data_IF_922785865828
#
_entry.id   IF_922785865828
#
_cell.length_a   1.000
_cell.length_b   1.000
_cell.length_c   1.000
_cell.angle_alpha   90.00
_cell.angle_beta   90.00
_cell.angle_gamma   90.00
#
_symmetry.space_group_name_H-M   'P 1'
#
loop_
_entity.id
_entity.type
_entity.pdbx_description
1 polymer ?
#
# COMPACT_ATOMS: atom_id res chain seq x y z
N UNK A 1 -10.57 34.39 -16.61
CA UNK A 1 -9.54 33.77 -15.66
C UNK A 1 -10.21 32.45 -14.43
N UNK A 2 -10.60 31.39 -14.77
CA UNK A 2 -10.62 30.97 -13.52
C UNK A 2 -10.05 30.78 -12.26
N UNK A 3 -10.90 30.77 -10.87
CA UNK A 3 -10.19 30.49 -9.87
C UNK A 3 -9.41 29.60 -9.77
N UNK A 4 -10.06 28.58 -10.05
CA UNK A 4 -9.56 26.78 -9.84
C UNK A 4 -9.67 26.33 -11.34
N UNK A 5 -8.56 25.38 -11.21
CA UNK A 5 -8.54 24.44 -12.14
C UNK A 5 -9.24 23.03 -12.41
N UNK A 6 -9.70 22.86 -10.87
CA UNK A 6 -11.31 21.91 -11.20
C UNK A 6 -11.69 22.47 -9.50
N UNK A 7 -13.39 22.13 -9.65
CA UNK A 7 -13.98 21.85 -8.50
C UNK A 7 -14.75 20.88 -8.52
N UNK A 8 -14.86 19.99 -7.41
CA UNK A 8 -15.81 19.21 -7.10
C UNK A 8 -17.06 19.39 -6.08
N UNK A 9 -18.20 19.64 -6.70
CA UNK A 9 -19.32 19.86 -6.08
C UNK A 9 -20.60 19.00 -5.12
N UNK A 10 -21.11 19.43 -4.58
CA UNK A 10 -22.47 18.85 -3.69
C UNK A 10 -22.14 17.42 -3.63
N UNK A 11 -21.18 16.79 -2.87
CA UNK A 11 -20.77 15.59 -2.15
C UNK A 11 -20.97 15.68 -0.66
N UNK A 12 -20.93 14.32 -0.26
CA UNK A 12 -20.67 13.69 0.90
C UNK A 12 -18.75 13.75 0.79
N UNK A 13 -18.15 14.97 1.65
CA UNK A 13 -16.83 14.98 1.30
C UNK A 13 -16.41 14.56 3.03
N UNK A 14 -15.51 13.54 3.07
CA UNK A 14 -14.66 12.72 3.96
C UNK A 14 -13.37 13.30 3.95
N UNK A 15 -12.87 14.16 5.07
CA UNK A 15 -11.64 14.53 4.57
C UNK A 15 -10.33 13.69 5.18
N UNK A 16 -10.89 12.61 6.29
CA UNK A 16 -10.35 11.88 7.09
C UNK A 16 -9.31 12.71 7.94
N UNK A 17 -9.54 14.00 8.38
CA UNK A 17 -8.63 14.83 8.89
C UNK A 17 -9.59 15.10 10.23
N UNK A 18 -10.66 14.54 10.92
CA UNK A 18 -11.47 15.12 12.08
C UNK A 18 -10.89 14.89 13.17
N UNK A 19 -11.55 15.49 14.19
CA UNK A 19 -10.87 15.12 15.51
C UNK A 19 -11.34 13.46 16.06
N UNK A 20 -10.36 13.12 17.21
CA UNK A 20 -10.32 12.07 17.43
C UNK A 20 -12.04 11.38 17.72
N UNK A 21 -13.03 12.38 18.08
CA UNK A 21 -14.17 11.64 18.17
C UNK A 21 -15.10 11.41 17.08
N UNK A 22 -14.56 11.97 15.80
CA UNK A 22 -15.11 12.25 14.59
C UNK A 22 -14.28 11.78 13.20
N UNK A 23 -13.21 11.16 13.41
CA UNK A 23 -11.67 11.39 12.76
C UNK A 23 -12.04 10.89 11.17
N UNK A 24 -13.64 10.69 10.21
CA UNK A 24 -13.63 10.83 8.64
C UNK A 24 -13.70 12.01 8.75
N UNK A 25 -14.34 13.27 9.92
CA UNK A 25 -14.43 14.70 9.65
C UNK A 25 -15.58 15.44 7.76
N UNK A 26 -16.47 14.19 8.62
CA UNK A 26 -17.33 14.20 7.16
C UNK A 26 -17.70 15.68 7.20
N UNK A 27 -17.83 16.53 5.49
CA UNK A 27 -18.99 17.48 5.52
C UNK A 27 -19.39 17.49 4.22
N UNK A 28 -20.77 17.22 4.90
CA UNK A 28 -21.81 17.06 4.15
C UNK A 28 -22.48 18.67 3.04
N UNK A 29 -23.00 18.01 1.88
CA UNK A 29 -22.56 18.86 1.00
C UNK A 29 -21.55 19.93 0.46
N UNK A 30 -20.32 19.32 0.83
CA UNK A 30 -19.14 19.38 0.65
C UNK A 30 -18.60 19.69 -0.54
N UNK A 31 -17.80 20.98 -1.01
CA UNK A 31 -17.15 20.81 -2.23
C UNK A 31 -15.44 20.62 -2.07
N UNK A 32 -14.28 20.58 -3.07
CA UNK A 32 -13.42 20.80 -3.08
C UNK A 32 -12.98 21.20 -4.14
N UNK A 33 -12.07 22.23 -3.60
CA UNK A 33 -11.33 23.23 -4.92
C UNK A 33 -9.87 22.95 -5.07
N UNK A 34 -10.17 23.16 -6.05
CA UNK A 34 -8.10 22.68 -6.72
C UNK A 34 -7.46 23.55 -7.44
N UNK A 35 -6.34 23.54 -6.91
CA UNK A 35 -5.41 24.74 -8.08
C UNK A 35 -3.87 24.34 -7.92
N UNK A 36 -3.58 23.96 -9.19
CA UNK A 36 -2.23 24.10 -9.65
C UNK A 36 -2.16 22.14 -8.76
N UNK A 37 -2.76 21.32 -9.22
CA UNK A 37 -2.52 19.82 -8.12
C UNK A 37 -2.96 19.78 -6.98
N UNK A 38 -2.95 21.07 -6.55
CA UNK A 38 -3.16 21.20 -4.91
C UNK A 38 -4.52 21.29 -4.21
N UNK A 39 -5.35 20.83 -3.32
CA UNK A 39 -5.93 21.54 -2.87
C UNK A 39 -6.16 22.82 -2.35
N UNK A 40 -6.79 23.79 -2.26
CA UNK A 40 -6.58 25.06 -2.72
C UNK A 40 -7.92 25.16 -1.43
N UNK A 41 -8.96 24.20 -1.45
CA UNK A 41 -9.99 24.54 -0.63
C UNK A 41 -10.77 23.10 -0.30
N UNK A 42 -11.42 23.05 1.07
CA UNK A 42 -12.39 22.17 1.56
C UNK A 42 -13.66 22.85 2.06
N UNK A 43 -14.99 22.30 2.29
CA UNK A 43 -15.46 22.82 3.54
C UNK A 43 -17.03 22.52 2.51
N UNK A 44 -18.18 23.36 2.96
CA UNK A 44 -19.44 23.36 2.67
C UNK A 44 -20.22 24.06 1.13
N UNK A 45 -20.50 23.47 0.53
CA UNK A 45 -20.60 24.26 -0.66
C UNK A 45 -21.22 25.63 -1.41
N UNK A 46 -21.89 26.11 0.24
CA UNK A 46 -22.75 26.76 -0.02
C UNK A 46 -21.32 28.27 0.45
N UNK A 47 -20.58 27.71 0.97
CA UNK A 47 -19.49 28.65 1.69
C UNK A 47 -18.19 29.23 0.50
N UNK A 48 -18.04 28.08 -0.49
CA UNK A 48 -17.40 28.68 -1.69
C UNK A 48 -17.80 29.66 -2.22
N UNK A 49 -18.88 29.81 -2.77
CA UNK A 49 -19.90 30.72 -3.56
C UNK A 49 -19.92 30.92 -4.88
N UNK A 50 -19.99 31.27 -5.46
CA UNK A 50 -19.87 31.61 -6.93
C UNK A 50 -18.68 31.50 -7.77
N UNK A 51 -17.55 29.94 -7.44
CA UNK A 51 -16.26 30.50 -8.43
C UNK A 51 -16.21 30.35 -9.48
N UNK A 52 -15.23 30.17 -10.20
CA UNK A 52 -15.43 29.67 -11.60
C UNK A 52 -14.51 29.02 -11.74
N UNK A 53 -14.36 27.82 -12.31
CA UNK A 53 -13.66 26.62 -12.38
C UNK A 53 -13.28 25.83 -13.62
N UNK A 54 -11.98 25.80 -14.34
CA UNK A 54 -11.91 25.51 -15.71
C UNK A 54 -12.56 23.87 -15.65
N UNK A 55 -12.73 23.27 -14.63
CA UNK A 55 -13.54 22.27 -15.19
C UNK A 55 -15.17 21.72 -13.38
N UNK A 56 -15.31 21.27 -13.18
CA UNK A 56 -16.69 21.27 -12.43
C UNK A 56 -16.56 19.20 -12.36
N UNK A 57 -16.76 19.18 -11.56
CA UNK A 57 -17.24 17.31 -11.27
C UNK A 57 -18.20 17.31 -10.19
N UNK A 58 -19.38 17.30 -10.48
CA UNK A 58 -20.44 17.56 -9.88
C UNK A 58 -20.89 15.61 -9.05
N UNK A 59 -20.68 15.56 -7.93
CA UNK A 59 -20.75 14.30 -6.67
C UNK A 59 -22.09 14.02 -6.84
N UNK A 60 -22.84 14.52 -7.23
CA UNK A 60 -24.34 14.28 -6.92
C UNK A 60 -24.68 13.75 -6.08
N UNK A 61 -24.11 14.10 -4.89
CA UNK A 61 -24.56 13.69 -2.85
C UNK A 61 -23.62 13.03 -2.76
N UNK A 62 -23.27 12.38 -3.75
CA UNK A 62 -22.09 10.57 -3.27
C UNK A 62 -20.85 11.15 -2.66
N UNK A 63 -20.01 10.04 -2.19
CA UNK A 63 -18.52 10.05 -1.46
C UNK A 63 -17.68 11.40 -2.43
N UNK A 64 -17.06 11.46 -1.42
CA UNK A 64 -15.92 12.43 -2.03
C UNK A 64 -14.48 12.14 -0.79
N UNK A 65 -13.72 10.91 -1.58
CA UNK A 65 -12.90 10.66 -0.32
C UNK A 65 -11.30 11.26 -0.79
N UNK A 66 -10.29 11.36 0.13
CA UNK A 66 -9.18 11.49 -0.57
C UNK A 66 -8.80 10.19 -1.17
N UNK A 67 -8.12 9.97 -2.12
CA UNK A 67 -7.68 8.98 -3.51
C UNK A 67 -7.01 8.16 -1.95
N UNK A 68 -7.13 6.69 -2.69
CA UNK A 68 -6.58 5.63 -1.84
C UNK A 68 -5.65 5.53 -1.28
N UNK A 69 -4.94 5.28 -0.94
CA UNK A 69 -3.53 4.64 -0.44
C UNK A 69 -2.96 3.13 -0.53
N UNK A 70 -2.41 2.48 -1.15
CA UNK A 70 -2.10 1.47 -0.60
C UNK A 70 -0.28 0.76 -0.21
N UNK A 71 -0.46 0.92 0.90
CA UNK A 71 0.94 1.08 1.78
C UNK A 71 1.94 0.04 1.30
N UNK A 72 1.77 -1.24 0.72
CA UNK A 72 2.03 -2.31 0.83
C UNK A 72 2.43 -3.27 -0.60
N UNK A 73 3.25 -3.00 -1.58
CA UNK A 73 3.04 -4.02 -3.18
C UNK A 73 3.91 -4.54 -3.22
N UNK A 74 3.44 -5.55 -3.93
CA UNK A 74 4.85 -6.19 -4.73
C UNK A 74 4.46 -6.66 -6.48
N UNK A 75 3.77 -4.57 -7.17
CA UNK A 75 3.31 -4.88 -8.40
C UNK A 75 4.14 -5.14 -9.49
N UNK A 76 5.16 -4.63 -9.27
CA UNK A 76 6.73 -5.19 -10.31
C UNK A 76 7.16 -6.88 -10.10
N UNK A 77 5.78 -7.98 -11.18
CA UNK A 77 6.63 -9.00 -11.38
C UNK A 77 6.18 -9.67 -12.67
N UNK A 78 6.87 -10.95 -13.35
CA UNK A 78 6.20 -11.69 -14.31
C UNK A 78 5.78 -12.65 -13.76
N UNK A 79 5.43 -13.50 -14.65
CA UNK A 79 4.36 -15.18 -14.03
C UNK A 79 3.36 -14.92 -13.46
N UNK A 80 3.00 -16.19 -13.54
CA UNK A 80 1.60 -16.36 -12.72
C UNK A 80 1.93 -17.76 -11.91
N UNK A 81 1.61 -17.55 -10.51
CA UNK A 81 1.45 -18.90 -10.15
C UNK A 81 0.13 -19.48 -9.45
N UNK A 82 -0.66 -19.89 -10.40
CA UNK A 82 -2.40 -20.18 -10.64
C UNK A 82 -1.66 -21.71 -10.38
N UNK A 83 -0.55 -21.91 -11.06
CA UNK A 83 -0.96 -23.78 -11.39
C UNK A 83 -0.24 -24.17 -10.02
N UNK A 84 0.50 -23.41 -9.25
CA UNK A 84 1.04 -23.81 -7.86
C UNK A 84 0.14 -23.79 -7.27
N UNK A 85 -1.06 -22.88 -7.05
CA UNK A 85 -1.92 -22.67 -6.05
C UNK A 85 -2.91 -23.52 -6.22
N UNK A 86 -3.56 -24.52 -8.11
CA UNK A 86 -4.22 -25.18 -8.39
C UNK A 86 -3.60 -26.52 -7.58
N UNK A 87 -1.76 -26.86 -7.43
CA UNK A 87 -1.83 -27.53 -6.64
C UNK A 87 -1.92 -27.94 -5.08
N UNK A 88 -1.59 -26.82 -4.25
CA UNK A 88 -1.58 -26.76 -3.07
C UNK A 88 -3.57 -26.78 -2.85
N UNK A 89 -4.00 -26.47 -3.26
CA UNK A 89 -5.71 -26.26 -3.32
C UNK A 89 -6.09 -28.09 -3.28
N UNK A 90 -5.31 -29.01 -4.08
CA UNK A 90 -5.24 -30.50 -4.55
C UNK A 90 -4.74 -30.91 -3.21
N UNK A 91 -4.20 -30.45 -2.41
CA UNK A 91 -3.76 -30.63 -1.00
C UNK A 91 -2.25 -31.14 -1.44
N UNK A 92 -1.29 -30.87 -2.27
CA UNK A 92 -0.13 -31.12 -2.34
C UNK A 92 0.90 -30.71 -1.46
N UNK A 93 1.74 -31.13 -1.10
CA UNK A 93 2.92 -30.71 0.63
C UNK A 93 3.47 -29.41 -0.35
N UNK A 94 3.83 -28.33 0.64
CA UNK A 94 4.41 -26.81 -0.04
C UNK A 94 5.76 -27.58 0.06
N UNK A 95 6.28 -28.29 0.10
CA UNK A 95 8.20 -28.30 0.49
C UNK A 95 7.95 -29.07 -0.83
N UNK A 96 7.23 -30.44 -0.97
CA UNK A 96 7.43 -30.72 -2.72
C UNK A 96 7.09 -29.69 -3.87
N UNK A 97 6.55 -28.63 -3.66
CA UNK A 97 5.83 -27.58 -5.00
C UNK A 97 6.84 -26.83 -5.27
N UNK A 98 7.84 -26.56 -3.73
CA UNK A 98 8.95 -25.65 -3.49
C UNK A 98 10.25 -26.31 -3.97
N UNK A 99 10.33 -27.48 -4.17
CA UNK A 99 10.95 -28.68 -4.63
C UNK A 99 11.19 -28.44 -6.27
N UNK A 100 10.00 -28.64 -6.80
CA UNK A 100 9.64 -28.60 -8.59
C UNK A 100 9.63 -27.11 -9.08
N UNK A 101 10.59 -26.13 -8.48
CA UNK A 101 10.63 -25.54 -8.83
C UNK A 101 9.65 -24.03 -8.61
N UNK A 102 8.49 -24.33 -7.35
CA UNK A 102 7.64 -23.37 -7.55
C UNK A 102 7.93 -21.75 -6.44
N UNK A 103 7.06 -21.52 -5.85
CA UNK A 103 7.43 -20.59 -4.87
C UNK A 103 8.19 -19.47 -5.43
N UNK A 104 8.32 -18.37 -4.44
CA UNK A 104 9.10 -17.35 -4.64
C UNK A 104 10.54 -17.73 -6.05
N UNK A 105 11.30 -18.59 -6.09
CA UNK A 105 12.09 -18.59 -7.21
C UNK A 105 11.23 -18.97 -8.35
N UNK A 106 10.20 -19.25 -8.52
CA UNK A 106 9.19 -19.50 -9.49
C UNK A 106 9.00 -18.02 -10.60
N UNK A 107 8.86 -17.00 -9.29
CA UNK A 107 8.30 -15.80 -9.77
C UNK A 107 9.67 -14.46 -10.25
N UNK A 108 10.80 -15.37 -9.25
CA UNK A 108 12.33 -14.44 -9.68
C UNK A 108 12.91 -15.15 -10.53
N UNK A 109 12.79 -16.05 -11.45
CA UNK A 109 13.50 -16.48 -12.80
C UNK A 109 12.54 -15.96 -13.53
N UNK A 110 11.19 -15.87 -13.90
CA UNK A 110 10.58 -15.65 -14.82
C UNK A 110 10.32 -13.59 -14.46
N UNK A 111 10.68 -13.06 -13.71
CA UNK A 111 10.78 -11.53 -13.27
C UNK A 111 12.49 -11.08 -14.54
N UNK A 112 13.55 -11.89 -13.84
CA UNK A 112 14.49 -12.36 -14.44
C UNK A 112 14.77 -12.09 -15.62
N UNK A 113 14.16 -12.78 -16.31
CA UNK A 113 13.83 -13.46 -18.15
C UNK A 113 12.70 -12.44 -18.84
N UNK A 114 11.97 -11.27 -18.04
CA UNK A 114 11.14 -10.40 -18.56
C UNK A 114 12.18 -9.64 -19.33
N UNK A 115 11.36 -9.22 -20.32
CA UNK A 115 12.12 -7.84 -20.79
C UNK A 115 11.35 -6.59 -20.03
N UNK A 116 11.82 -5.60 -19.95
CA UNK A 116 11.58 -4.03 -19.31
C UNK A 116 10.15 -3.81 -19.47
N UNK A 117 9.73 -3.76 -21.16
CA UNK A 117 8.86 -3.92 -20.90
C UNK A 117 7.31 -4.52 -20.97
N UNK A 118 7.84 -5.86 -20.62
CA UNK A 118 6.79 -6.93 -20.10
C UNK A 118 6.67 -6.70 -18.64
N UNK A 119 7.72 -6.30 -18.01
CA UNK A 119 7.53 -5.94 -16.51
C UNK A 119 6.76 -4.71 -16.14
N UNK A 120 6.92 -3.47 -17.32
CA UNK A 120 6.15 -2.54 -17.05
C UNK A 120 4.73 -2.60 -17.31
N UNK A 121 4.54 -3.68 -18.31
CA UNK A 121 3.33 -3.42 -19.02
C UNK A 121 2.60 -4.34 -18.14
N UNK A 122 2.77 -5.67 -17.32
CA UNK A 122 2.54 -6.35 -16.45
C UNK A 122 1.91 -5.29 -15.26
N UNK A 123 2.86 -4.47 -14.54
CA UNK A 123 2.61 -3.57 -13.48
C UNK A 123 1.71 -2.39 -13.52
N UNK A 124 1.80 -2.32 -14.97
CA UNK A 124 0.47 -0.95 -15.50
C UNK A 124 -0.60 -1.39 -15.46
N UNK A 125 -1.08 -2.68 -15.79
CA UNK A 125 -2.05 -3.84 -16.02
C UNK A 125 -3.01 -3.46 -14.59
N UNK A 126 -1.40 -3.82 -13.65
CA UNK A 126 -2.19 -4.24 -12.05
C UNK A 126 -2.42 -2.95 -11.52
N UNK A 127 -1.63 -1.55 -11.90
CA UNK A 127 -1.53 -0.63 -10.98
C UNK A 127 -2.89 0.37 -11.51
N UNK A 128 -2.87 0.30 -12.72
CA UNK A 128 -4.47 0.64 -13.48
C UNK A 128 -5.75 0.10 -12.69
N UNK A 129 -6.11 -0.99 -12.41
CA UNK A 129 -6.92 -2.06 -11.63
C UNK A 129 -6.90 -1.37 -10.62
N UNK A 130 -5.77 -0.83 -9.58
CA UNK A 130 -5.75 0.04 -8.17
C UNK A 130 -6.44 1.06 -8.57
N UNK A 131 -6.59 1.99 -9.33
CA UNK A 131 -6.93 3.00 -9.42
C UNK A 131 -8.37 2.95 -9.97
N UNK A 132 -9.07 1.79 -10.60
CA UNK A 132 -10.18 1.08 -11.09
C UNK A 132 -10.88 1.71 -9.65
N UNK A 133 -9.86 1.06 -8.55
CA UNK A 133 -10.93 0.90 -6.94
C UNK A 133 -10.34 2.44 -6.21
N UNK A 134 -10.15 3.50 -6.90
CA UNK A 134 -9.55 4.72 -6.53
C UNK A 134 -8.32 4.79 -6.02
N UNK A 135 -8.03 3.75 -5.71
CA UNK A 135 -6.02 4.11 -5.24
C UNK A 135 -5.32 5.09 -6.22
N UNK A 136 -5.02 5.87 -5.58
CA UNK A 136 -4.35 7.24 -6.00
C UNK A 136 -2.53 7.12 -5.74
N UNK A 137 -2.89 6.49 -4.92
CA UNK A 137 -0.96 6.22 -4.52
C UNK A 137 -0.56 5.17 -3.96
N UNK A 138 0.82 4.50 -4.48
CA UNK A 138 0.64 3.28 -3.93
C UNK A 138 2.28 2.88 -3.37
N UNK A 139 3.02 2.30 -2.48
CA UNK A 139 3.81 1.96 -2.23
C UNK A 139 4.25 0.92 -3.04
N UNK A 140 5.44 1.11 -3.81
CA UNK A 140 5.95 -0.58 -5.16
C UNK A 140 7.25 -0.65 -4.59
N UNK A 141 7.22 -2.34 -4.19
CA UNK A 141 8.54 -3.25 -3.30
C UNK A 141 9.69 -3.34 -4.74
N UNK A 142 10.31 -3.81 -5.18
CA UNK A 142 11.38 -4.85 -5.37
C UNK A 142 11.47 -6.39 -4.77
N UNK A 143 12.24 -7.07 -4.98
CA UNK A 143 12.38 -8.23 -4.11
C UNK A 143 11.95 -9.12 -5.30
N UNK A 144 11.95 -9.58 -6.21
CA UNK A 144 11.74 -10.56 -7.74
C UNK A 144 13.03 -10.34 -7.93
N UNK A 145 14.17 -9.89 -7.48
CA UNK A 145 15.16 -9.61 -8.59
C UNK A 145 16.29 -10.46 -7.64
N UNK A 146 16.77 -10.71 -6.55
CA UNK A 146 17.33 -10.88 -5.63
C UNK A 146 19.02 -10.94 -5.93
N UNK A 147 19.45 -10.09 -6.70
CA UNK A 147 20.39 -9.73 -7.19
C UNK A 147 20.90 -8.19 -7.60
N UNK A 148 22.01 -7.45 -7.22
CA UNK A 148 21.41 -5.69 -7.35
C UNK A 148 21.37 -5.17 -8.67
N UNK A 149 21.88 -5.85 -9.70
CA UNK A 149 21.30 -5.17 -11.24
C UNK A 149 19.72 -5.65 -11.78
N UNK A 150 19.11 -6.78 -10.74
CA UNK A 150 17.82 -7.10 -11.02
C UNK A 150 16.57 -6.31 -9.92
N UNK A 151 17.22 -5.85 -8.81
CA UNK A 151 16.84 -4.85 -7.90
C UNK A 151 16.11 -3.53 -8.26
N UNK A 152 17.40 -3.37 -8.80
CA UNK A 152 17.57 -1.66 -9.33
C UNK A 152 16.45 -2.53 -10.78
N UNK A 153 16.59 -2.60 -11.12
CA UNK A 153 15.52 -3.25 -12.50
C UNK A 153 14.29 -2.91 -12.38
N UNK A 154 14.24 -3.88 -11.15
CA UNK A 154 12.37 -3.23 -10.39
C UNK A 154 12.18 -2.57 -10.01
N UNK A 155 13.19 -1.48 -9.24
CA UNK A 155 12.81 0.08 -8.70
C UNK A 155 12.82 1.09 -10.12
N UNK A 156 13.42 0.93 -10.89
CA UNK A 156 13.11 1.73 -12.41
C UNK A 156 11.66 1.32 -12.75
N UNK A 157 11.23 0.26 -13.06
CA UNK A 157 10.35 0.15 -13.44
C UNK A 157 9.06 0.19 -12.34
N UNK A 158 9.40 0.22 -11.57
CA UNK A 158 8.28 1.00 -10.63
C UNK A 158 8.30 2.42 -10.79
N UNK A 159 9.57 2.91 -10.70
CA UNK A 159 9.43 4.75 -10.64
C UNK A 159 8.73 5.05 -12.04
N UNK A 160 8.88 4.39 -13.06
CA UNK A 160 8.53 4.59 -14.34
C UNK A 160 6.59 5.04 -14.66
N UNK A 161 5.86 3.52 -13.84
CA UNK A 161 4.67 3.92 -13.34
C UNK A 161 4.46 5.28 -12.72
N UNK A 162 4.90 5.81 -11.56
CA UNK A 162 4.77 7.61 -11.43
C UNK A 162 4.94 8.21 -12.30
N UNK A 163 6.07 8.13 -13.22
CA UNK A 163 6.74 9.24 -13.96
C UNK A 163 5.79 9.45 -15.38
N UNK A 164 4.99 7.70 -16.01
CA UNK A 164 4.05 8.15 -16.63
C UNK A 164 2.58 8.19 -15.81
N UNK A 165 2.40 8.69 -15.09
CA UNK A 165 0.87 9.33 -14.33
C UNK A 165 0.37 8.13 -13.95
N UNK A 166 0.49 7.12 -13.44
CA UNK A 166 -0.93 5.92 -13.60
C UNK A 166 -0.70 6.00 -12.23
N UNK A 167 -0.02 6.12 -10.71
CA UNK A 167 -0.28 6.53 -10.05
C UNK A 167 0.54 7.10 -9.32
N UNK A 168 0.69 7.89 -7.83
CA UNK A 168 1.99 8.50 -7.06
C UNK A 168 2.34 6.99 -6.47
N UNK A 169 3.89 7.16 -7.42
CA UNK A 169 4.83 5.89 -6.09
C UNK A 169 5.68 6.16 -5.26
N UNK A 170 6.25 5.56 -4.32
CA UNK A 170 7.06 5.46 -3.61
C UNK A 170 7.31 4.07 -3.72
N UNK A 171 8.46 3.76 -3.44
CA UNK A 171 9.76 2.69 -4.27
C UNK A 171 10.80 2.08 -2.75
N UNK A 172 10.61 0.95 -2.34
CA UNK A 172 11.04 0.16 -1.33
C UNK A 172 11.89 -0.99 -1.90
N UNK A 173 12.95 -0.61 -1.54
CA UNK A 173 14.23 -1.38 -1.93
C UNK A 173 13.94 -2.72 -0.91
N UNK A 174 13.67 -4.17 -1.77
CA UNK A 174 13.44 -5.58 -0.90
C UNK A 174 14.29 -6.53 -1.42
N UNK A 175 15.81 -6.55 -1.39
CA UNK A 175 16.75 -6.98 -1.64
C UNK A 175 17.30 -8.83 -0.76
N UNK A 176 16.45 -8.28 0.24
CA UNK A 176 16.31 -8.76 1.76
C UNK A 176 14.55 -9.53 1.62
N UNK A 177 14.22 -10.23 0.42
CA UNK A 177 12.83 -10.97 0.36
C UNK A 177 13.46 -12.42 0.65
N UNK A 178 14.51 -12.96 0.35
CA UNK A 178 14.66 -14.17 0.09
C UNK A 178 16.06 -14.49 -0.47
N UNK A 179 17.08 -15.76 0.33
CA UNK A 179 17.87 -15.61 -0.21
C UNK A 179 18.00 -16.28 -1.30
N UNK A 180 19.03 -15.90 -2.55
CA UNK A 180 19.07 -17.04 -4.15
C UNK A 180 19.81 -18.57 -3.47
N UNK A 181 19.28 -19.50 -4.18
CA UNK A 181 20.01 -20.79 -3.57
C UNK A 181 21.17 -20.61 -4.31
N UNK A 182 21.58 -20.02 -5.22
CA UNK A 182 23.46 -20.42 -5.48
C UNK A 182 24.46 -19.28 -4.94
N UNK A 183 23.89 -18.71 -3.69
CA UNK A 183 24.35 -17.62 -2.90
C UNK A 183 24.61 -17.72 -1.76
N UNK A 184 26.13 -17.76 -0.82
CA UNK A 184 26.40 -18.04 -0.01
C UNK A 184 25.38 -16.80 1.25
N UNK A 185 25.14 -17.30 1.66
CA UNK A 185 23.89 -16.59 3.14
C UNK A 185 25.02 -15.31 3.57
N UNK A 186 25.64 -15.08 4.13
CA UNK A 186 26.14 -14.16 4.56
C UNK A 186 27.08 -13.28 3.43
N UNK A 187 27.45 -13.91 2.23
CA UNK A 187 27.96 -12.84 1.08
C UNK A 187 26.57 -12.39 0.39
N UNK A 188 25.62 -12.84 0.17
CA UNK A 188 24.49 -12.09 0.16
C UNK A 188 23.91 -10.68 0.78
N UNK A 189 24.21 -11.37 2.34
CA UNK A 189 23.74 -10.35 3.10
C UNK A 189 24.60 -8.43 2.80
N UNK A 190 26.48 -9.54 2.67
CA UNK A 190 27.05 -8.34 2.26
C UNK A 190 26.55 -7.21 0.64
N UNK A 191 26.64 -8.26 -0.39
CA UNK A 191 26.36 -7.89 -0.88
C UNK A 191 24.91 -6.32 -1.18
N UNK A 192 23.98 -6.91 -0.06
CA UNK A 192 22.98 -5.93 -0.47
C UNK A 192 23.53 -4.33 0.54
N UNK A 193 23.90 -4.98 1.64
CA UNK A 193 24.57 -3.91 2.49
C UNK A 193 25.81 -2.70 1.90
N UNK A 194 26.89 -3.78 1.19
CA UNK A 194 28.10 -3.15 0.31
C UNK A 194 27.18 -2.89 -0.63
N UNK A 195 26.52 -2.85 -2.02
CA UNK A 195 26.43 -3.07 -3.12
C UNK A 195 25.00 -2.68 -3.33
N UNK A 196 23.82 -3.24 -2.68
CA UNK A 196 23.09 -2.64 -3.67
C UNK A 196 22.57 -1.89 -3.25
N UNK A 197 22.25 -1.45 -1.54
CA UNK A 197 21.70 -0.61 -0.88
C UNK A 197 22.12 0.99 -1.21
N UNK A 198 23.59 1.01 -1.31
CA UNK A 198 24.69 1.95 -1.68
C UNK A 198 24.01 2.75 -3.13
N UNK A 199 24.02 1.64 -3.80
CA UNK A 199 23.75 2.03 -5.60
C UNK A 199 21.95 2.26 -5.78
N UNK A 200 21.05 1.78 -5.11
CA UNK A 200 19.97 2.39 -5.00
C UNK A 200 19.61 3.82 -4.20
N UNK A 201 20.74 3.98 -3.53
CA UNK A 201 20.23 5.67 -3.00
C UNK A 201 20.84 5.99 -4.04
N UNK A 202 22.01 6.26 -4.54
CA UNK A 202 22.88 6.88 -5.31
C UNK A 202 22.03 6.95 -6.61
N UNK A 203 21.48 6.11 -7.39
CA UNK A 203 20.34 6.32 -8.34
C UNK A 203 19.21 7.15 -8.19
N UNK A 204 18.90 7.52 -6.97
CA UNK A 204 17.48 7.80 -6.69
C UNK A 204 16.29 6.95 -6.63
N UNK A 205 16.58 5.32 -6.96
CA UNK A 205 15.73 4.29 -7.27
C UNK A 205 14.64 3.96 -5.74
N UNK A 206 15.57 4.28 -4.70
CA UNK A 206 14.62 4.04 -3.01
C UNK A 206 14.57 5.02 -2.36
N UNK A 207 13.04 4.93 -2.16
CA UNK A 207 12.70 5.72 -1.42
C UNK A 207 12.85 5.55 0.61
N UNK A 208 12.75 3.76 0.60
CA UNK A 208 12.83 3.28 1.66
C UNK A 208 13.16 2.01 1.61
N UNK A 209 14.18 1.05 2.56
CA UNK A 209 14.24 -0.13 2.63
C UNK A 209 13.37 -0.99 3.30
N UNK A 210 13.12 -2.07 2.94
CA UNK A 210 12.31 -3.29 3.39
C UNK A 210 13.46 -4.79 3.73
N UNK A 211 12.77 -5.62 4.45
CA UNK A 211 13.76 -6.91 5.34
C UNK A 211 12.23 -7.81 5.35
N UNK A 212 12.76 -9.32 4.44
CA UNK A 212 11.81 -9.98 5.00
C UNK A 212 12.20 -10.53 6.24
N UNK A 213 12.02 -10.09 7.56
CA UNK A 213 12.61 -11.28 8.99
C UNK A 213 11.18 -12.27 9.62
N UNK A 214 11.56 -13.50 9.20
CA UNK A 214 10.30 -14.42 9.47
C UNK A 214 11.58 -15.49 9.62
N UNK A 215 10.79 -16.54 10.38
CA UNK A 215 11.04 -18.05 10.37
C UNK A 215 11.79 -18.80 8.95
N UNK A 216 12.39 -19.10 8.38
CA UNK A 216 12.89 -19.42 6.91
C UNK A 216 13.45 -18.08 6.07
N UNK A 217 13.65 -17.24 6.35
CA UNK A 217 13.71 -16.10 5.71
C UNK A 217 15.37 -15.49 6.29
N UNK A 218 14.91 -13.77 6.80
CA UNK A 218 16.12 -13.66 7.35
C UNK A 218 16.32 -13.71 8.60
N UNK A 219 17.13 -13.40 9.46
CA UNK A 219 17.28 -13.36 11.15
C UNK A 219 17.14 -12.15 11.31
N UNK A 220 16.74 -11.64 12.47
CA UNK A 220 17.00 -10.34 13.43
C UNK A 220 18.33 -9.83 13.00
N UNK A 221 19.22 -10.60 13.74
CA UNK A 221 20.71 -9.99 13.22
C UNK A 221 20.95 -9.05 11.95
N UNK A 222 20.74 -10.21 10.71
CA UNK A 222 20.81 -9.99 9.37
C UNK A 222 20.30 -8.92 9.02
N UNK A 223 18.57 -8.75 9.46
CA UNK A 223 17.30 -7.33 9.25
C UNK A 223 18.50 -6.14 10.32
N UNK A 224 18.75 -6.53 11.20
CA UNK A 224 19.16 -5.00 11.71
C UNK A 224 20.64 -4.70 11.09
N UNK A 225 21.35 -5.65 10.86
CA UNK A 225 22.12 -4.70 9.76
C UNK A 225 22.20 -4.68 8.77
N UNK A 226 21.08 -5.25 7.75
CA UNK A 226 20.84 -4.19 6.66
C UNK A 226 19.97 -3.44 6.97
N UNK A 227 18.96 -3.07 7.77
CA UNK A 227 17.85 -1.90 7.69
C UNK A 227 18.89 -0.99 8.46
N UNK A 228 19.97 -0.84 9.37
CA UNK A 228 20.97 -0.13 10.15
C UNK A 228 21.56 0.82 8.80
N UNK A 229 22.17 -0.61 7.53
CA UNK A 229 23.11 0.49 6.71
C UNK A 229 22.24 1.09 5.52
N UNK A 230 20.85 0.63 5.44
CA UNK A 230 19.72 1.74 4.93
C UNK A 230 19.83 2.59 5.48
N UNK A 231 19.57 2.69 6.84
CA UNK A 231 19.30 4.09 7.62
C UNK A 231 20.81 5.08 7.21
N UNK A 232 21.83 4.62 7.46
CA UNK A 232 23.03 5.13 7.23
C UNK A 232 23.39 5.79 5.69
N UNK A 233 22.73 5.18 5.15
CA UNK A 233 22.75 6.08 3.35
C UNK A 233 21.17 7.19 3.30
N UNK A 234 20.11 7.39 4.11
CA UNK A 234 19.77 7.95 3.99
C UNK A 234 18.40 7.20 3.20
N UNK A 235 18.19 6.43 3.77
CA UNK A 235 17.03 5.52 3.45
C UNK A 235 15.68 5.54 4.51
N UNK A 236 14.93 5.65 4.22
CA UNK A 236 13.28 5.03 5.25
C UNK A 236 13.55 3.58 5.23
N UNK A 237 13.11 2.92 6.63
CA UNK A 237 12.86 1.57 6.61
C UNK A 237 11.75 0.86 7.30
N UNK A 238 11.21 -0.21 6.65
CA UNK A 238 10.48 -1.08 7.61
C UNK A 238 10.52 -2.45 7.20
N UNK A 239 9.79 -3.19 7.40
CA UNK A 239 9.90 -4.84 7.53
C UNK A 239 8.45 -5.65 7.25
N UNK A 240 8.65 -6.80 6.70
CA UNK A 240 7.91 -7.47 6.89
C UNK A 240 8.34 -8.57 8.26
N UNK A 241 7.11 -8.47 9.03
CA UNK A 241 7.45 -9.25 10.44
C UNK A 241 6.54 -9.92 11.32
N UNK A 242 6.75 -11.22 11.77
CA UNK A 242 5.60 -11.92 12.51
C UNK A 242 4.72 -12.17 11.66
N UNK A 243 5.08 -12.84 10.57
CA UNK A 243 3.89 -13.25 9.45
C UNK A 243 3.32 -14.59 9.77
N UNK A 244 4.65 -15.39 10.30
CA UNK A 244 4.98 -16.68 11.05
C UNK A 244 5.46 -16.82 12.61
N UNK A 245 6.45 -15.86 12.54
CA UNK A 245 6.88 -16.41 13.99
C UNK A 245 7.61 -15.00 14.39
N UNK A 246 7.08 -14.56 15.63
CA UNK A 246 8.05 -13.87 16.55
C UNK A 246 9.49 -13.57 16.76
N UNK A 247 10.41 -12.84 15.52
CA UNK A 247 11.78 -12.76 16.00
C UNK A 247 12.11 -11.43 17.01
N UNK A 248 11.72 -11.10 17.38
CA UNK A 248 11.62 -10.01 17.77
C UNK A 248 11.85 -8.62 16.79
N UNK A 249 11.14 -8.60 15.51
CA UNK A 249 10.93 -7.59 14.85
C UNK A 249 10.01 -6.38 14.96
N UNK A 250 9.07 -6.64 15.52
CA UNK A 250 8.38 -5.11 15.64
C UNK A 250 9.24 -4.15 16.40
N UNK A 251 10.15 -5.20 17.68
CA UNK A 251 11.03 -4.30 18.58
C UNK A 251 11.60 -3.37 17.70
N UNK A 252 12.41 -4.35 16.73
CA UNK A 252 13.89 -3.79 15.95
C UNK A 252 13.16 -2.29 15.00
N UNK A 253 11.66 -2.71 14.66
CA UNK A 253 11.45 -1.40 13.72
C UNK A 253 11.12 -0.47 14.56
N UNK A 254 10.74 -0.48 16.46
CA UNK A 254 10.51 0.42 16.79
C UNK A 254 12.30 1.23 17.22
N UNK A 255 13.04 -0.14 17.55
CA UNK A 255 14.63 0.86 17.69
C UNK A 255 15.05 1.87 16.35
N UNK A 256 14.85 1.17 15.02
CA UNK A 256 14.71 1.90 14.25
C UNK A 256 14.20 2.88 13.66
N UNK A 257 13.00 3.55 14.15
CA UNK A 257 12.14 4.54 14.02
C UNK A 257 11.55 4.59 12.46
N UNK A 258 10.95 2.98 12.41
CA UNK A 258 10.70 2.84 10.84
C UNK A 258 9.57 3.19 10.55
N UNK A 259 8.79 3.21 9.22
CA UNK A 259 7.59 3.60 8.59
C UNK A 259 6.65 2.54 9.21
N UNK A 260 6.69 1.36 8.70
CA UNK A 260 5.67 0.47 9.38
C UNK A 260 6.40 -0.79 9.68
N UNK A 261 5.52 -1.62 9.79
CA UNK A 261 5.73 -3.13 10.29
C UNK A 261 4.75 -3.92 9.64
N UNK A 262 5.11 -4.49 9.18
CA UNK A 262 4.03 -5.01 7.71
C UNK A 262 3.39 -7.11 8.08
N UNK A 263 2.12 -7.59 8.38
CA UNK A 263 1.83 -8.66 8.93
C UNK A 263 1.42 -8.72 10.22
N UNK A 264 2.26 -9.09 10.84
CA UNK A 264 1.79 -8.90 12.24
C UNK A 264 0.92 -10.32 12.98
N UNK A 265 0.91 -10.85 12.40
CA UNK A 265 -0.15 -12.44 13.00
C UNK A 265 0.31 -12.76 14.85
N UNK A 266 1.88 -12.68 14.46
CA UNK A 266 2.39 -13.17 15.24
C UNK A 266 3.15 -12.63 16.76
N UNK A 267 3.23 -11.53 16.61
CA UNK A 267 3.85 -10.41 17.22
C UNK A 267 3.22 -10.34 18.72
N UNK A 268 4.38 -10.17 19.47
CA UNK A 268 4.31 -9.92 20.95
C UNK A 268 3.83 -8.59 21.31
N UNK A 269 3.37 -8.61 22.88
CA UNK A 269 2.61 -7.45 23.40
C UNK A 269 4.04 -6.29 23.17
N UNK A 270 4.90 -6.71 23.47
CA UNK A 270 6.17 -5.91 23.88
C UNK A 270 6.34 -5.31 22.90
N UNK A 271 6.48 -6.14 21.56
CA UNK A 271 6.29 -5.72 19.93
C UNK A 271 5.73 -4.45 19.86
N UNK A 272 4.26 -4.84 20.11
CA UNK A 272 2.90 -3.29 19.75
C UNK A 272 3.56 -2.37 20.49
N UNK A 273 3.78 -2.88 22.06
CA UNK A 273 3.74 -1.53 22.85
C UNK A 273 5.18 -0.73 22.29
N UNK A 274 6.45 -1.39 21.89
CA UNK A 274 7.37 -0.75 21.14
C UNK A 274 6.60 0.61 19.88
N UNK A 275 6.35 -0.58 19.19
CA UNK A 275 5.66 0.04 17.96
C UNK A 275 4.75 1.52 18.11
N UNK A 276 3.45 1.03 18.91
CA UNK A 276 2.97 2.47 19.40
C UNK A 276 4.06 3.44 20.03
N UNK A 277 4.86 3.15 20.86
CA UNK A 277 6.07 4.74 21.33
C UNK A 277 6.69 5.18 20.64
N UNK A 278 6.72 4.79 19.21
CA UNK A 278 8.05 5.01 18.30
C UNK A 278 7.21 5.67 17.05
N UNK A 279 5.48 5.40 16.79
CA UNK A 279 4.82 5.74 16.24
C UNK A 279 4.87 4.90 14.70
N UNK A 280 5.20 3.48 14.79
CA UNK A 280 5.56 2.52 13.83
C UNK A 280 3.84 2.31 13.21
N UNK A 281 3.64 2.53 12.25
CA UNK A 281 2.20 2.03 11.68
C UNK A 281 2.09 0.15 11.69
N UNK A 282 1.29 0.06 11.97
CA UNK A 282 1.18 -1.60 11.75
C UNK A 282 0.26 -1.89 10.48
N UNK A 283 0.81 -2.17 9.44
CA UNK A 283 0.19 -2.82 8.14
C UNK A 283 -0.60 -4.32 8.10
N UNK A 284 -1.17 -4.18 7.87
CA UNK A 284 -2.32 -5.65 8.10
C UNK A 284 -2.66 -6.08 6.32
N UNK A 285 -1.82 -7.38 6.45
CA UNK A 285 -2.27 -7.25 4.70
C UNK A 285 -3.18 -8.85 4.65
N UNK A 286 -4.59 -8.63 4.66
CA UNK A 286 -5.72 -9.90 4.63
C UNK A 286 -5.89 -10.51 3.51
N UNK A 287 -5.47 -10.48 2.27
CA UNK A 287 -4.52 -11.30 0.90
C UNK A 287 -4.17 -12.60 1.23
N UNK A 288 -3.15 -11.81 2.45
CA UNK A 288 -2.09 -13.31 2.90
C UNK A 288 -2.88 -14.20 3.64
N UNK A 289 -3.17 -13.55 4.82
CA UNK A 289 -3.89 -14.54 5.49
C UNK A 289 -5.28 -15.45 4.92
N UNK A 290 -5.35 -14.87 4.39
CA UNK A 290 -7.03 -15.59 3.73
C UNK A 290 -5.95 -17.12 2.88
N UNK A 291 -5.15 -16.15 1.93
CA UNK A 291 -5.05 -17.40 0.57
C UNK A 291 -3.86 -18.64 1.45
N UNK A 292 -3.44 -17.89 2.72
CA UNK A 292 -2.02 -18.67 3.16
C UNK A 292 -3.30 -19.92 4.40
N UNK A 293 -4.35 -19.30 4.61
CA UNK A 293 -5.26 -19.89 5.88
C UNK A 293 -4.68 -19.36 7.29
N UNK A 294 -4.02 -18.72 7.29
CA UNK A 294 -3.84 -17.66 8.76
C UNK A 294 -4.96 -17.26 9.44
N UNK A 295 -3.92 -17.77 11.01
CA UNK A 295 -5.32 -16.58 11.71
C UNK A 295 -4.68 -14.84 11.54
N UNK A 296 -6.00 -13.87 11.40
CA UNK A 296 -5.67 -12.47 11.04
C UNK A 296 -4.84 -11.76 12.55
N UNK A 297 -4.23 -10.67 12.21
CA UNK A 297 -3.65 -10.63 13.71
C UNK A 297 -4.61 -10.13 14.35
N UNK A 298 -4.50 -9.85 15.85
CA UNK A 298 -4.97 -9.63 16.66
C UNK A 298 -5.48 -8.14 17.07
N UNK A 299 -6.15 -7.43 16.42
CA UNK A 299 -6.38 -5.49 16.09
C UNK A 299 -7.23 -4.89 17.61
N UNK A 300 -7.83 -6.20 18.41
CA UNK A 300 -7.59 -5.88 20.15
C UNK A 300 -6.43 -4.99 20.60
N UNK A 301 -5.39 -6.09 20.53
CA UNK A 301 -3.86 -6.25 20.82
C UNK A 301 -3.34 -5.12 20.54
N UNK A 302 -3.81 -4.73 19.01
CA UNK A 302 -3.15 -3.36 18.39
C UNK A 302 -3.51 -2.10 18.97
N UNK A 303 -5.02 -2.31 18.98
CA UNK A 303 -6.12 -1.16 19.91
C UNK A 303 -5.52 -0.80 21.46
N UNK A 304 -5.21 -1.51 22.16
CA UNK A 304 -5.09 -1.43 23.56
C UNK A 304 -3.63 -0.79 23.43
N UNK A 305 -2.81 -1.13 22.83
CA UNK A 305 -1.72 -0.56 22.69
C UNK A 305 -1.61 0.43 22.03
N UNK A 306 -2.57 1.45 21.22
CA UNK A 306 -2.57 2.52 20.82
C UNK A 306 -1.69 2.53 19.60
N UNK A 307 -1.55 1.57 18.62
CA UNK A 307 -0.82 1.53 17.51
C UNK A 307 -1.71 1.70 16.15
N UNK A 308 -1.40 2.27 15.66
CA UNK A 308 -2.09 2.89 14.50
C UNK A 308 -2.31 1.99 13.54
N UNK A 309 -3.36 1.30 12.75
CA UNK A 309 -3.34 0.66 12.03
C UNK A 309 -3.55 0.95 10.28
N UNK A 310 -2.92 0.24 9.32
CA UNK A 310 -3.25 0.23 7.85
C UNK A 310 -3.51 -0.81 7.19
N UNK A 311 -4.31 -1.48 6.10
CA UNK A 311 -4.02 -2.05 5.31
C UNK A 311 -3.87 -1.80 4.04
N UNK A 312 -3.36 -2.77 3.51
CA UNK A 312 -2.65 -2.96 2.50
C UNK A 312 -2.77 -4.50 1.16
N UNK A 313 -2.98 -4.30 0.14
CA UNK A 313 -3.45 -5.23 -0.80
C UNK A 313 -1.79 -6.56 -0.83
N UNK A 314 -1.00 -6.39 -0.27
CA UNK A 314 0.16 -6.91 -0.54
C UNK A 314 -0.22 -7.31 -2.50
N UNK A 315 -0.39 -6.74 -2.76
CA UNK A 315 -0.40 -7.24 -4.32
C UNK A 315 0.67 -7.96 -4.90
N UNK A 316 0.53 -9.55 -5.09
CA UNK A 316 2.11 -10.19 -5.47
C UNK A 316 1.57 -11.61 -5.78
N UNK A 317 2.29 -12.38 -6.55
CA UNK A 317 1.85 -13.42 -7.47
C UNK A 317 1.51 -14.19 -6.62
N UNK A 318 2.37 -14.61 -5.02
CA UNK A 318 1.88 -15.43 -4.14
C UNK A 318 1.02 -15.94 -3.31
N UNK A 319 0.88 -14.84 -2.35
CA UNK A 319 -0.09 -14.98 -1.40
C UNK A 319 -0.79 -14.25 -1.14
N UNK A 320 -1.23 -13.09 -2.05
CA UNK A 320 -2.06 -11.89 -2.39
C UNK A 320 -2.46 -11.04 -3.48
N UNK A 321 -2.78 -12.64 -4.26
CA UNK A 321 -3.09 -11.96 -5.79
C UNK A 321 -4.41 -11.54 -6.33
N UNK A 322 -3.99 -10.27 -5.57
CA UNK A 322 -5.68 -9.19 -5.51
C UNK A 322 -4.98 -7.42 -5.55
N UNK A 323 -6.20 -6.57 -6.29
CA UNK A 323 -5.98 -5.31 -6.33
C UNK A 323 -6.51 -4.50 -5.84
N UNK A 324 -7.61 -5.37 -5.05
CA UNK A 324 -9.11 -4.92 -4.97
C UNK A 324 -8.53 -4.23 -2.94
N UNK A 325 -8.41 -3.15 -2.87
CA UNK A 325 -7.99 -2.66 -1.70
C UNK A 325 -9.60 -2.20 -0.62
N UNK A 326 -10.43 -1.88 -1.43
CA UNK A 326 -11.51 -1.89 -0.74
C UNK A 326 -12.11 -3.42 0.45
N UNK A 327 -11.67 -4.33 -1.13
CA UNK A 327 -12.20 -5.65 -0.35
C UNK A 327 -11.20 -6.44 0.71
N UNK A 328 -10.31 -5.49 0.69
CA UNK A 328 -9.08 -5.83 1.87
C UNK A 328 -8.91 -5.31 3.43
N UNK A 329 -10.08 -4.18 3.02
CA UNK A 329 -10.13 -3.38 4.15
C UNK A 329 -11.50 -3.77 4.54
N UNK A 330 -12.12 -4.49 3.82
CA UNK A 330 -13.73 -5.39 3.86
C UNK A 330 -13.79 -6.51 5.01
N UNK A 331 -12.19 -7.56 4.17
CA UNK A 331 -11.74 -8.61 5.41
C UNK A 331 -11.04 -7.86 6.47
N UNK A 332 -10.24 -7.26 6.20
CA UNK A 332 -9.59 -6.42 7.74
C UNK A 332 -10.96 -6.37 9.22
N UNK A 333 -12.13 -6.12 8.72
CA UNK A 333 -12.96 -5.65 9.68
C UNK A 333 -13.77 -7.22 9.64
N UNK A 334 -13.53 -7.84 9.02
CA UNK A 334 -14.54 -9.50 9.12
C UNK A 334 -13.32 -10.38 9.92
N UNK A 335 -12.26 -10.13 9.33
CA UNK A 335 -11.17 -11.51 9.88
C UNK A 335 -10.67 -10.90 11.48
N UNK A 336 -10.28 -9.36 11.32
CA UNK A 336 -9.20 -9.27 12.63
C UNK A 336 -10.02 -8.41 13.30
N UNK A 337 -11.15 -8.12 12.49
CA UNK A 337 -12.20 -7.28 13.62
C UNK A 337 -11.71 -5.61 14.09
N UNK A 338 -11.62 -4.87 12.74
CA UNK A 338 -11.28 -3.47 12.71
C UNK A 338 -13.11 -2.86 12.64
N UNK A 339 -13.09 -1.96 12.53
CA UNK A 339 -14.49 -1.11 12.83
C UNK A 339 -14.26 -0.47 11.30
N UNK A 340 -15.32 -0.11 10.59
CA UNK A 340 -15.70 0.51 9.32
C UNK A 340 -14.91 1.79 9.42
N UNK A 341 -14.84 2.55 10.33
CA UNK A 341 -14.60 3.62 10.23
C UNK A 341 -12.78 3.56 10.33
N UNK A 342 -12.31 2.98 11.17
CA UNK A 342 -11.00 2.21 10.95
C UNK A 342 -9.89 1.89 10.06
N UNK A 343 -10.94 1.12 8.94
CA UNK A 343 -10.96 0.44 7.90
C UNK A 343 -10.81 1.61 6.87
N UNK A 344 -11.42 2.38 6.65
CA UNK A 344 -11.41 3.62 5.87
C UNK A 344 -10.60 4.76 5.76
N UNK A 345 -10.11 4.49 7.40
CA UNK A 345 -8.67 5.38 7.94
C UNK A 345 -7.11 4.61 7.26
N UNK A 346 -7.11 3.46 7.50
CA UNK A 346 -6.71 1.81 7.33
C UNK A 346 -5.84 2.28 6.09
N UNK A 347 -7.11 2.53 4.82
CA UNK A 347 -6.52 2.65 3.36
C UNK A 347 -6.70 4.26 2.96
N UNK A 348 -6.41 4.97 3.61
CA UNK A 348 -6.22 6.11 3.47
C UNK A 348 -5.11 7.42 4.44
N UNK A 349 -5.63 7.95 5.20
CA UNK A 349 -4.54 8.68 6.45
C UNK A 349 -3.69 7.73 6.92
N UNK A 350 -3.75 6.53 7.32
CA UNK A 350 -2.94 5.92 7.69
C UNK A 350 -2.33 4.90 7.19
N UNK A 351 -2.79 4.89 6.15
CA UNK A 351 -1.67 3.96 4.82
C UNK A 351 -0.62 5.23 4.29
N UNK A 352 -1.26 6.19 4.21
CA UNK A 352 0.00 7.26 3.59
C UNK A 352 0.78 7.47 4.49
N UNK A 353 0.82 7.34 5.96
CA UNK A 353 1.36 7.64 6.95
C UNK A 353 2.38 6.33 6.68
N UNK A 354 1.93 5.17 7.07
CA UNK A 354 2.95 3.62 6.94
C UNK A 354 3.94 3.48 5.29
N UNK A 355 3.30 4.58 4.43
CA UNK A 355 3.91 4.18 2.95
C UNK A 355 5.34 5.55 3.24
N UNK A 356 4.73 6.74 3.42
CA UNK A 356 5.55 7.97 4.37
C UNK A 356 5.31 9.02 2.99
N UNK A 357 4.40 8.71 3.14
CA UNK A 357 3.38 9.44 2.01
C UNK A 357 2.68 10.77 2.58
N UNK A 358 3.22 12.40 2.52
CA UNK A 358 2.73 12.69 3.47
C UNK A 358 1.71 13.79 3.06
N UNK A 359 2.17 14.09 1.36
CA UNK A 359 0.74 14.73 0.65
C UNK A 359 -0.33 14.33 0.43
N UNK A 360 -0.90 13.06 0.75
CA UNK A 360 -1.82 12.61 0.43
C UNK A 360 -2.41 11.77 1.36
N UNK A 361 -3.82 10.90 1.47
CA UNK A 361 -4.55 10.40 2.64
C UNK A 361 -5.61 10.96 2.96
N UNK A 362 -5.56 12.42 2.77
CA UNK A 362 -6.22 13.74 3.37
C UNK A 362 -6.69 14.86 2.56
N UNK A 363 -7.91 15.07 2.77
CA UNK A 363 -8.36 16.25 1.81
C UNK A 363 -8.15 17.18 3.14
N UNK A 364 -6.86 18.36 2.82
CA UNK A 364 -6.88 18.98 3.39
C UNK A 364 -5.59 20.47 2.80
N UNK A 365 -6.12 21.38 2.94
CA UNK A 365 -6.01 22.54 2.26
C UNK A 365 -4.10 22.69 1.63
N UNK A 366 -3.60 22.88 0.59
CA UNK A 366 -2.29 22.30 0.77
C UNK A 366 -1.80 20.98 0.17
N UNK A 367 -1.79 20.03 0.14
CA UNK A 367 -2.04 18.75 0.06
C UNK A 367 -1.74 18.52 -1.43
N UNK A 368 -1.60 17.63 -2.05
CA UNK A 368 -1.80 16.91 -3.20
C UNK A 368 -3.46 16.92 -3.67
N UNK A 369 -4.02 17.57 -4.85
CA UNK A 369 -5.67 16.73 -5.32
C UNK A 369 -5.61 15.90 -5.72
N UNK A 370 -5.35 14.80 -4.80
CA UNK A 370 -5.37 13.50 -5.11
C UNK A 370 -7.23 12.62 -4.51
N UNK A 371 -7.73 12.18 -5.45
CA UNK A 371 -9.62 12.26 -5.12
C UNK A 371 -9.72 11.04 -5.48
N UNK A 372 -10.84 10.35 -4.39
CA UNK A 372 -11.75 9.07 -5.43
C UNK A 372 -12.94 9.69 -5.22
N UNK A 373 -14.17 9.23 -5.80
CA UNK A 373 -15.68 9.30 -5.94
C UNK A 373 -16.00 8.06 -6.44
N UNK A 374 -17.10 8.10 -5.56
CA UNK A 374 -17.84 6.73 -5.53
C UNK A 374 -19.21 6.48 -6.03
N UNK A 375 -20.22 6.13 -6.07
CA UNK A 375 -21.50 6.08 -6.36
C UNK A 375 -22.31 5.43 -5.09
N UNK A 376 -21.75 5.26 -3.73
CA UNK A 376 -22.10 5.12 -2.25
C UNK A 376 -22.15 6.59 -1.68
N UNK A 377 -23.44 6.07 -0.59
CA UNK A 377 -23.52 7.65 0.04
C UNK A 377 -23.12 7.44 1.37
N UNK A 378 -22.98 6.33 1.75
CA UNK A 378 -22.18 6.14 3.39
C UNK A 378 -20.74 5.45 3.02
N UNK A 379 -19.71 6.30 3.38
CA UNK A 379 -17.95 5.97 3.00
C UNK A 379 -17.68 4.78 3.96
N UNK A 380 -18.25 3.92 4.65
CA UNK A 380 -18.09 2.96 5.21
C UNK A 380 -18.92 1.46 4.42
N UNK A 381 -19.32 1.94 3.27
CA UNK A 381 -19.65 0.68 1.93
C UNK A 381 -18.48 0.39 1.28
N UNK A 382 -17.42 1.13 1.64
CA UNK A 382 -15.58 0.51 1.11
C UNK A 382 -15.31 -0.22 1.85
N UNK A 383 -15.55 -0.50 3.26
CA UNK A 383 -15.28 -2.13 4.22
C UNK A 383 -16.37 -2.82 4.64
N UNK A 384 -17.39 -2.36 3.52
CA UNK A 384 -18.72 -3.39 4.10
C UNK A 384 -18.62 -4.30 2.56
N UNK A 385 -18.86 -4.14 1.76
CA UNK A 385 -19.06 -5.12 0.96
C UNK A 385 -17.83 -5.79 0.15
N UNK A 386 -17.80 -7.22 0.01
CA UNK A 386 -16.93 -8.21 -0.43
C UNK A 386 -16.67 -7.76 -1.77
N UNK A 387 -15.66 -7.21 -2.18
CA UNK A 387 -14.95 -6.29 -3.51
C UNK A 387 -16.41 -5.35 -4.42
N UNK A 388 -15.71 -5.50 -5.52
CA UNK A 388 -16.38 -4.71 -6.22
C UNK A 388 -16.83 -3.31 -6.43
N UNK A 389 -16.67 -2.38 -5.24
CA UNK A 389 -16.35 -1.02 -5.25
C UNK A 389 -15.61 -0.40 -6.19
N UNK A 390 -15.95 -0.08 -7.14
CA UNK A 390 -15.54 0.74 -8.44
C UNK A 390 -15.35 2.34 -7.88
N UNK A 391 -14.52 2.86 -8.23
CA UNK A 391 -14.17 4.32 -8.38
C UNK A 391 -15.24 4.56 -9.68
N UNK A 392 -16.08 6.19 -9.43
CA UNK A 392 -16.14 6.22 -10.63
C UNK A 392 -15.86 7.36 -10.79
N UNK A 393 -14.96 8.42 -10.36
CA UNK A 393 -14.20 9.00 -11.23
C UNK A 393 -12.91 9.14 -10.02
N UNK A 394 -11.89 9.22 -10.43
CA UNK A 394 -10.13 9.47 -9.65
C UNK A 394 -9.50 10.71 -10.18
N UNK A 395 -9.15 11.51 -9.31
CA UNK A 395 -7.98 13.01 -9.64
C UNK A 395 -7.09 12.40 -8.91
N UNK A 396 -6.06 12.57 -9.61
CA UNK A 396 -4.51 12.51 -9.55
C UNK A 396 -4.06 14.28 -9.77
N UNK A 397 -3.07 14.56 -8.75
CA UNK A 397 -2.62 15.79 -9.19
C UNK A 397 -3.62 16.28 -9.62
N UNK A 398 -4.74 16.79 -9.06
CA UNK A 398 -5.79 17.89 -9.58
C UNK A 398 -6.30 17.43 -11.17
N UNK A 399 -5.51 15.86 -11.87
CA UNK A 399 -6.30 16.17 -13.00
C UNK A 399 -7.33 15.05 -13.19
N UNK A 400 -8.18 14.82 -13.53
CA UNK A 400 -8.87 13.55 -14.00
C UNK A 400 -8.21 12.32 -14.56
N UNK A 401 -8.62 11.39 -13.92
CA UNK A 401 -7.31 10.30 -14.37
C UNK A 401 -8.31 9.24 -14.80
N UNK A 402 -9.62 8.92 -14.36
CA UNK A 402 -10.62 7.96 -14.58
C UNK A 402 -11.83 8.79 -14.31
N UNK A 403 -13.15 8.54 -15.17
CA UNK A 403 -14.23 9.17 -15.04
C UNK A 403 -15.18 7.83 -15.40
N UNK A 404 -15.99 7.44 -14.76
CA UNK A 404 -17.35 6.49 -15.36
C UNK A 404 -18.65 7.19 -15.19
N UNK A 405 -19.69 7.14 -16.18
CA UNK A 405 -20.77 7.31 -16.01
C UNK A 405 -21.37 7.16 -14.78
N UNK A 406 -22.10 7.96 -13.89
CA UNK A 406 -22.82 7.41 -12.99
C UNK A 406 -23.50 6.46 -12.60
N UNK A 407 -23.61 5.66 -11.91
CA UNK A 407 -24.81 4.88 -11.42
C UNK A 407 -25.92 5.80 -10.41
N UNK A 408 -27.42 5.21 -11.40
CA UNK A 408 -28.37 6.30 -10.37
C UNK A 408 -28.69 5.72 -9.08
N UNK A 409 -28.11 4.34 -8.69
CA UNK A 409 -27.98 4.17 -7.01
C UNK A 409 -26.71 3.35 -6.81
N UNK A 410 -26.80 3.50 -5.54
CA UNK A 410 -25.70 2.86 -4.38
C UNK A 410 -26.01 1.36 -4.58
N UNK A 411 -24.66 0.85 -4.59
CA UNK A 411 -24.47 -0.35 -4.51
C UNK A 411 -25.01 -1.14 -3.28
N UNK A 412 -24.93 -0.81 -2.16
CA UNK A 412 -25.26 -0.74 -0.99
C UNK A 412 -26.15 -0.10 -0.05
#
# INVERSE_FOLDING_TARGET
>A
MSDFDLVVTGGRVVTCDGPQSDPLGIVEDGCVAVRRGRIAWVGPSAELGVAKATRVLDAGGRIVMPGLVDPHTHLVFAGSRVDEFARRMAGEDYRAIAEAGGGIKATVRWSREASDAQLFDAAAARARRLRAFGVTSAEVKSGYGLSTEHELRHLRVARRLGAEGILHVTTSLLGAHAVPPDVERGAYVDEIVERMIPEAKREGLADACDVYLDDGAFTRDEAERILRAAKDAGLRVRAHVGQFADLGGAELMAELGALSADHLEAVSDAGLQAMARCSVVAVLLPGAWRTLRQEAPDVERMRAAGVRMAVGTDCNPGTSPSVDLPMMAALAVRDAGLTLEEAVLAITRNAAEAAGLEECGRIVPGLRADLALYDEEDPRALAYGLGGIDARAVVLGGEVALERVPSPSPLW
#
